data_IF_907835145244
#
_entry.id   IF_907835145244
#
_cell.length_a   1.000
_cell.length_b   1.000
_cell.length_c   1.000
_cell.angle_alpha   90.00
_cell.angle_beta   90.00
_cell.angle_gamma   90.00
#
_symmetry.space_group_name_H-M   'P 1'
#
loop_
_entity.id
_entity.type
_entity.pdbx_description
1 polymer ?
#
# COMPACT_ATOMS: atom_id res chain seq x y z
N UNK A 1 -9.59 10.10 21.31
CA UNK A 1 -8.75 8.22 21.60
C UNK A 1 -7.75 7.73 20.43
N UNK A 2 -7.02 6.70 21.04
CA UNK A 2 -6.06 6.11 19.93
C UNK A 2 -6.19 5.30 19.81
N UNK A 3 -5.81 5.03 18.32
CA UNK A 3 -5.97 3.74 17.90
C UNK A 3 -4.70 2.89 17.53
N UNK A 4 -4.18 1.78 18.28
CA UNK A 4 -2.82 1.08 18.29
C UNK A 4 -3.62 -0.15 17.19
N UNK A 5 -2.28 -0.18 16.22
CA UNK A 5 -2.91 -1.07 15.28
C UNK A 5 -1.77 -2.09 14.54
N UNK A 6 -1.86 -3.10 14.97
CA UNK A 6 -0.80 -4.21 14.48
C UNK A 6 -0.93 -5.76 14.25
N UNK A 7 -0.91 -5.97 12.90
CA UNK A 7 -1.33 -7.79 13.24
C UNK A 7 -0.62 -8.39 14.17
N UNK A 8 0.84 -8.17 13.97
CA UNK A 8 1.60 -9.18 15.12
C UNK A 8 1.79 -8.78 16.70
N UNK A 9 1.01 -7.27 16.65
CA UNK A 9 1.10 -6.68 18.03
C UNK A 9 2.64 -6.36 18.62
N UNK A 10 3.67 -6.74 17.34
CA UNK A 10 4.95 -6.98 18.10
C UNK A 10 5.79 -6.02 16.67
N UNK A 11 5.07 -5.27 15.87
CA UNK A 11 5.95 -4.24 15.16
C UNK A 11 6.03 -2.70 16.37
N UNK A 12 8.07 -2.77 15.56
CA UNK A 12 8.69 -1.79 16.40
C UNK A 12 7.59 -0.37 16.77
N UNK A 13 7.53 0.12 15.07
CA UNK A 13 7.14 1.63 15.08
C UNK A 13 5.86 1.80 16.02
N UNK A 14 4.41 1.11 15.59
CA UNK A 14 3.60 1.30 16.40
C UNK A 14 3.61 1.20 17.78
N UNK A 15 4.30 0.30 18.34
CA UNK A 15 4.72 0.12 19.53
C UNK A 15 5.17 1.25 20.61
N UNK A 16 6.24 2.02 19.62
CA UNK A 16 7.06 2.79 20.55
C UNK A 16 5.91 3.98 20.49
N UNK A 17 5.46 4.08 19.44
CA UNK A 17 4.39 5.41 19.78
C UNK A 17 3.13 5.08 19.99
N UNK A 18 3.13 3.89 20.78
CA UNK A 18 1.83 3.47 21.75
C UNK A 18 2.63 4.08 22.90
N UNK A 19 3.64 3.57 23.73
CA UNK A 19 4.43 4.05 24.71
C UNK A 19 4.95 5.08 24.91
N UNK A 20 4.93 5.68 24.07
CA UNK A 20 4.78 7.64 24.02
C UNK A 20 3.72 8.45 24.46
N UNK A 21 2.64 7.79 23.11
CA UNK A 21 1.22 8.62 23.70
C UNK A 21 0.43 7.98 24.96
N UNK A 22 0.75 6.64 25.64
CA UNK A 22 0.68 5.93 26.88
C UNK A 22 0.93 6.91 27.79
N UNK A 23 2.18 7.73 27.79
CA UNK A 23 2.87 7.98 29.02
C UNK A 23 2.30 9.51 29.06
N UNK A 24 2.07 10.27 27.62
CA UNK A 24 1.49 11.28 27.89
C UNK A 24 -0.02 11.29 28.54
N UNK A 25 -1.09 10.25 28.00
CA UNK A 25 -2.34 9.97 28.32
C UNK A 25 -2.44 10.06 30.00
N UNK A 26 -1.43 8.77 30.74
CA UNK A 26 -1.30 8.80 31.93
C UNK A 26 -1.29 10.06 32.53
N UNK A 27 -0.06 10.61 32.44
CA UNK A 27 0.27 12.19 32.82
C UNK A 27 -1.03 12.96 32.68
N UNK A 28 -2.14 12.97 32.05
CA UNK A 28 -3.24 13.60 31.54
C UNK A 28 -4.73 13.64 32.22
N UNK A 29 -4.32 12.10 32.74
CA UNK A 29 -5.78 11.54 33.13
C UNK A 29 -5.53 10.81 34.68
N UNK A 30 -4.37 10.17 34.55
CA UNK A 30 -4.30 9.02 35.50
C UNK A 30 -4.14 7.83 35.07
N UNK A 31 -3.53 6.85 35.68
CA UNK A 31 -3.24 5.27 34.96
C UNK A 31 -4.43 4.53 34.92
N UNK A 32 -4.91 4.56 35.88
CA UNK A 32 -6.61 3.70 36.19
C UNK A 32 -7.42 4.05 34.67
N UNK A 33 -7.24 5.46 34.31
CA UNK A 33 -8.41 5.67 33.57
C UNK A 33 -8.09 6.19 32.10
N UNK A 34 -6.66 6.17 31.65
CA UNK A 34 -6.02 6.20 30.59
C UNK A 34 -6.05 5.00 29.59
N UNK A 35 -6.55 3.73 30.18
CA UNK A 35 -6.71 2.31 29.27
C UNK A 35 -7.84 2.98 28.11
N UNK A 36 -8.81 3.36 28.36
CA UNK A 36 -10.01 3.79 28.19
C UNK A 36 -9.71 5.03 26.99
N UNK A 37 -8.83 5.42 26.75
CA UNK A 37 -8.20 6.33 25.66
C UNK A 37 -8.04 5.80 24.55
N UNK A 38 -7.30 4.32 24.46
CA UNK A 38 -6.79 3.46 23.37
C UNK A 38 -7.87 2.67 22.96
N UNK A 39 -8.60 2.23 21.71
CA UNK A 39 -8.55 1.18 21.36
C UNK A 39 -7.33 -0.12 20.43
N UNK A 40 -7.60 -1.30 20.33
CA UNK A 40 -6.57 -2.28 19.66
C UNK A 40 -7.56 -2.53 18.64
N UNK A 41 -6.37 -2.49 17.26
CA UNK A 41 -6.72 -3.80 16.09
C UNK A 41 -5.68 -4.16 15.92
N UNK A 42 -5.89 -5.77 16.23
CA UNK A 42 -5.13 -7.05 15.82
C UNK A 42 -5.69 -7.92 15.96
N UNK A 43 -4.95 -9.27 15.40
CA UNK A 43 -4.87 -10.48 15.49
C UNK A 43 -5.10 -11.26 17.06
N UNK A 44 -5.96 -12.18 17.51
CA UNK A 44 -6.35 -12.99 18.53
C UNK A 44 -5.31 -13.57 18.89
N UNK A 45 -5.10 -13.56 20.01
CA UNK A 45 -4.09 -14.20 20.61
C UNK A 45 -2.57 -13.44 20.73
N UNK A 46 -2.40 -12.16 20.32
CA UNK A 46 -1.14 -11.35 20.02
C UNK A 46 -0.75 -10.60 21.23
N UNK A 47 0.75 -10.44 21.21
CA UNK A 47 1.04 -9.17 22.35
C UNK A 47 0.23 -7.68 22.72
N UNK A 48 -0.61 -7.33 21.57
CA UNK A 48 -1.57 -6.80 21.77
C UNK A 48 -2.73 -6.97 22.04
N UNK A 49 -2.95 -7.99 21.65
CA UNK A 49 -4.48 -8.44 22.08
C UNK A 49 -4.49 -8.51 23.41
N UNK A 50 -3.35 -9.55 24.03
CA UNK A 50 -3.36 -9.41 25.58
C UNK A 50 -3.10 -8.23 26.47
N UNK A 51 -2.13 -7.39 25.79
CA UNK A 51 -1.75 -6.06 26.16
C UNK A 51 -3.39 -4.85 26.08
N UNK A 52 -4.13 -4.93 25.31
CA UNK A 52 -5.18 -4.22 25.33
C UNK A 52 -6.63 -4.86 26.34
N UNK A 53 -5.94 -5.68 26.64
CA UNK A 53 -7.18 -6.62 27.59
C UNK A 53 -6.70 -6.08 28.82
N UNK A 54 -5.49 -6.63 29.26
CA UNK A 54 -4.81 -6.16 30.60
C UNK A 54 -4.60 -4.67 30.83
N UNK A 55 -4.76 -3.75 29.58
CA UNK A 55 -4.45 -2.37 30.35
C UNK A 55 -5.65 -1.76 30.21
N UNK A 56 -6.77 -2.30 29.99
CA UNK A 56 -8.25 -1.63 30.28
C UNK A 56 -8.71 -1.28 28.67
N UNK A 57 -8.12 -1.21 27.53
CA UNK A 57 -8.72 -0.89 26.75
C UNK A 57 -9.99 -0.59 26.42
N UNK A 58 -10.09 0.54 25.82
CA UNK A 58 -11.97 0.49 25.36
C UNK A 58 -12.28 -0.71 24.59
N UNK A 59 -11.71 -0.85 23.76
CA UNK A 59 -12.25 -2.08 23.21
C UNK A 59 -10.86 -2.74 22.08
N UNK A 60 -10.59 -4.14 22.29
CA UNK A 60 -10.17 -4.76 21.65
C UNK A 60 -10.45 -5.73 20.30
N UNK A 61 -10.25 -4.56 19.00
CA UNK A 61 -11.04 -5.53 17.73
C UNK A 61 -10.00 -6.58 17.34
N UNK A 62 -10.33 -7.78 16.88
CA UNK A 62 -9.75 -8.99 16.79
C UNK A 62 -10.07 -9.81 15.18
N UNK A 63 -8.68 -9.38 14.41
CA UNK A 63 -9.10 -10.09 13.81
C UNK A 63 -8.94 -11.61 13.14
N UNK A 64 -9.26 -12.48 11.73
CA UNK A 64 -8.48 -13.81 11.81
C UNK A 64 -7.29 -13.47 11.27
N UNK A 65 -5.94 -14.51 11.98
CA UNK A 65 -4.86 -14.72 11.75
C UNK A 65 -4.36 -14.89 10.07
N UNK A 66 -5.28 -15.45 9.63
CA UNK A 66 -5.24 -15.78 8.07
C UNK A 66 -5.31 -14.57 7.32
N UNK A 67 -5.30 -13.56 7.56
CA UNK A 67 -5.82 -12.18 6.50
C UNK A 67 -4.47 -11.02 6.47
N UNK A 68 -3.98 -11.21 5.50
CA UNK A 68 -2.75 -10.83 5.39
C UNK A 68 -2.99 -9.35 5.43
N UNK A 69 -1.74 -8.73 6.32
CA UNK A 69 -1.64 -7.13 6.40
C UNK A 69 -2.36 -6.59 5.16
N UNK A 70 -1.73 -5.87 3.75
CA UNK A 70 -2.17 -5.60 2.49
C UNK A 70 -3.48 -6.04 1.98
N UNK A 71 -4.42 -6.95 2.45
CA UNK A 71 -5.34 -7.22 2.28
C UNK A 71 -6.39 -7.07 3.37
N UNK A 72 -6.25 -6.13 4.08
CA UNK A 72 -7.22 -6.43 5.33
C UNK A 72 -7.88 -4.87 5.13
N UNK A 73 -7.92 -4.27 4.34
CA UNK A 73 -8.49 -3.15 4.48
C UNK A 73 -9.91 -3.04 4.40
N UNK A 74 -10.28 -4.10 3.95
CA UNK A 74 -11.74 -4.12 4.33
C UNK A 74 -12.17 -4.92 6.00
N UNK A 75 -11.37 -4.88 6.12
CA UNK A 75 -11.49 -6.00 8.06
C UNK A 75 -11.33 -4.77 9.31
N UNK A 76 -11.45 -5.34 10.30
CA UNK A 76 -11.30 -3.79 11.16
C UNK A 76 -10.37 -2.80 11.12
N UNK A 77 -9.16 -3.25 10.50
CA UNK A 77 -7.73 -2.56 10.27
C UNK A 77 -8.20 -1.74 9.30
N UNK A 78 -9.33 -1.62 8.69
CA UNK A 78 -9.60 -0.33 7.84
C UNK A 78 -11.49 0.32 7.81
N UNK A 79 -12.03 -0.63 8.47
CA UNK A 79 -13.06 -0.24 8.77
C UNK A 79 -13.64 0.29 10.44
N UNK A 80 -12.59 0.59 10.97
CA UNK A 80 -12.60 0.68 12.05
C UNK A 80 -12.62 2.38 12.79
N UNK A 81 -11.15 2.54 11.94
CA UNK A 81 -10.65 3.71 11.38
C UNK A 81 -11.96 4.82 10.31
N UNK A 82 -12.30 4.15 9.81
CA UNK A 82 -13.11 4.22 9.02
C UNK A 82 -15.09 4.87 9.57
N UNK A 83 -15.25 4.21 10.22
CA UNK A 83 -16.42 3.92 11.25
C UNK A 83 -16.38 5.40 12.37
N UNK A 84 -15.03 5.08 12.56
CA UNK A 84 -14.68 6.57 13.82
C UNK A 84 -14.91 7.82 13.09
N UNK A 85 -14.30 8.01 12.02
CA UNK A 85 -14.19 8.68 10.91
C UNK A 85 -15.42 9.42 10.40
N UNK A 86 -16.57 9.02 10.94
CA UNK A 86 -18.04 8.86 10.44
C UNK A 86 -18.31 8.27 8.76
N UNK A 87 -17.38 7.89 8.38
CA UNK A 87 -18.09 6.91 6.97
C UNK A 87 -19.05 5.83 7.14
N UNK A 88 -20.10 5.91 6.71
CA UNK A 88 -21.18 4.72 6.61
C UNK A 88 -20.06 2.91 5.97
N UNK A 89 -19.74 2.49 7.15
CA UNK A 89 -19.17 1.45 6.46
C UNK A 89 -19.91 0.11 6.30
N UNK A 90 -21.51 0.44 6.22
CA UNK A 90 -22.18 -0.68 5.44
C UNK A 90 -22.34 -0.33 3.81
N UNK A 91 -22.43 1.14 3.58
CA UNK A 91 -22.14 1.22 2.50
C UNK A 91 -21.39 0.87 1.52
N UNK A 92 -19.54 1.04 2.52
CA UNK A 92 -18.39 0.23 1.92
C UNK A 92 -18.67 -0.93 1.49
N UNK A 93 -19.03 -1.68 2.16
CA UNK A 93 -18.99 -3.20 2.41
C UNK A 93 -19.97 -3.73 1.57
N UNK A 94 -21.28 -2.97 1.29
CA UNK A 94 -21.99 -3.45 -0.16
C UNK A 94 -21.62 -2.94 -1.24
N UNK A 95 -20.76 -1.77 -1.37
CA UNK A 95 -20.15 -1.62 -2.30
C UNK A 95 -18.69 -2.64 -2.76
N UNK A 96 -18.40 -3.62 -1.39
CA UNK A 96 -17.52 -4.54 -2.08
C UNK A 96 -17.87 -5.60 -2.37
N UNK A 97 -19.15 -6.08 -1.61
CA UNK A 97 -19.97 -7.30 -2.07
C UNK A 97 -20.66 -7.31 -3.14
N UNK A 98 -20.81 -5.78 -3.98
CA UNK A 98 -21.47 -5.75 -5.46
C UNK A 98 -20.27 -6.45 -6.35
N UNK A 99 -18.74 -5.70 -6.11
CA UNK A 99 -17.62 -6.44 -7.09
C UNK A 99 -17.46 -7.82 -6.51
N UNK A 100 -17.93 -8.03 -5.57
CA UNK A 100 -17.44 -9.64 -4.89
C UNK A 100 -18.35 -10.80 -5.75
N UNK A 101 -19.35 -9.94 -5.74
CA UNK A 101 -20.45 -11.40 -6.46
C UNK A 101 -20.30 -11.36 -7.86
N UNK A 102 -19.84 -9.74 -8.60
CA UNK A 102 -19.36 -9.89 -9.80
C UNK A 102 -18.20 -10.76 -9.88
N UNK A 103 -17.53 -11.42 -9.28
CA UNK A 103 -16.07 -12.04 -9.19
C UNK A 103 -16.71 -13.47 -8.89
N UNK A 104 -17.89 -13.80 -8.58
CA UNK A 104 -18.15 -15.08 -8.92
C UNK A 104 -17.07 -16.11 -9.51
N UNK A 105 -17.53 -17.34 -9.26
CA UNK A 105 -16.75 -18.36 -9.73
C UNK A 105 -17.57 -19.13 -10.99
N UNK A 106 -18.86 -18.34 -11.46
CA UNK A 106 -19.95 -18.82 -12.62
C UNK A 106 -20.16 -17.71 -13.08
N UNK A 107 -19.10 -16.28 -12.96
CA UNK A 107 -19.15 -15.29 -13.91
C UNK A 107 -18.02 -15.77 -14.99
N UNK A 108 -18.55 -15.62 -16.28
CA UNK A 108 -17.48 -15.71 -17.57
C UNK A 108 -16.21 -14.91 -16.94
N UNK A 109 -14.82 -15.72 -17.51
CA UNK A 109 -13.63 -14.77 -17.47
C UNK A 109 -13.25 -13.27 -17.87
N UNK A 110 -14.03 -12.95 -18.81
CA UNK A 110 -14.05 -11.59 -19.64
C UNK A 110 -15.06 -10.50 -18.96
N UNK A 111 -16.42 -11.01 -18.40
CA UNK A 111 -16.85 -10.54 -17.06
C UNK A 111 -16.80 -10.42 -15.88
N UNK A 112 -15.14 -10.78 -15.48
CA UNK A 112 -15.19 -11.29 -14.24
C UNK A 112 -14.10 -9.67 -13.60
N UNK A 113 -14.63 -8.45 -13.21
CA UNK A 113 -13.72 -7.78 -12.98
C UNK A 113 -12.34 -7.87 -12.57
N UNK A 114 -12.41 -9.00 -11.50
CA UNK A 114 -10.72 -8.62 -11.00
C UNK A 114 -10.29 -9.88 -11.58
N UNK A 115 -10.74 -10.84 -12.15
CA UNK A 115 -10.09 -11.48 -12.96
C UNK A 115 -9.71 -10.84 -14.69
N UNK A 116 -10.23 -10.00 -15.19
CA UNK A 116 -10.02 -9.29 -16.25
C UNK A 116 -8.67 -7.99 -15.83
N UNK A 117 -8.67 -7.28 -14.82
CA UNK A 117 -7.81 -6.58 -14.56
C UNK A 117 -6.39 -7.04 -13.80
N UNK A 118 -6.67 -8.21 -13.18
CA UNK A 118 -5.25 -9.11 -12.83
C UNK A 118 -4.46 -9.84 -13.66
N UNK A 119 -5.80 -9.99 -14.95
CA UNK A 119 -4.96 -10.94 -16.52
C UNK A 119 -4.29 -10.00 -17.07
N UNK A 120 -5.26 -8.64 -17.26
CA UNK A 120 -4.64 -7.58 -17.77
C UNK A 120 -2.79 -6.81 -17.47
N UNK A 121 -2.92 -6.78 -16.08
CA UNK A 121 -1.63 -6.89 -15.52
C UNK A 121 -0.72 -7.42 -15.69
N UNK A 122 -0.70 -8.96 -15.33
CA UNK A 122 0.26 -10.01 -15.55
C UNK A 122 0.07 -10.19 -16.94
N UNK A 123 -0.58 -9.73 -17.86
CA UNK A 123 -0.33 -10.46 -19.62
C UNK A 123 0.96 -8.70 -20.25
N UNK A 124 0.27 -7.88 -19.46
CA UNK A 124 1.40 -6.28 -20.10
C UNK A 124 2.32 -6.69 -19.53
N UNK A 125 2.69 -7.20 -17.77
CA UNK A 125 4.20 -7.20 -17.52
C UNK A 125 4.87 -8.65 -17.80
N UNK A 126 4.07 -9.23 -18.66
CA UNK A 126 4.94 -10.75 -19.45
C UNK A 126 5.24 -10.24 -20.96
N UNK A 127 4.55 -9.14 -21.13
CA UNK A 127 5.21 -8.29 -22.47
C UNK A 127 6.00 -7.47 -22.32
N UNK A 128 6.69 -7.04 -21.20
CA UNK A 128 7.49 -6.08 -21.49
C UNK A 128 7.17 -4.64 -20.79
N UNK A 129 6.01 -4.71 -20.13
CA UNK A 129 5.06 -4.14 -19.56
C UNK A 129 4.66 -3.83 -17.93
N UNK A 130 5.78 -4.13 -17.60
CA UNK A 130 6.42 -4.12 -16.08
C UNK A 130 6.18 -2.95 -15.02
N UNK A 131 5.95 -1.81 -15.59
CA UNK A 131 5.78 -0.70 -14.70
C UNK A 131 4.01 0.11 -14.75
N UNK A 132 3.34 0.19 -13.51
CA UNK A 132 2.36 0.27 -13.23
C UNK A 132 2.01 1.95 -13.21
N UNK A 133 1.78 2.89 -13.69
CA UNK A 133 1.45 3.97 -13.63
C UNK A 133 -0.26 4.50 -13.00
N UNK A 134 -0.33 4.17 -11.52
CA UNK A 134 -1.64 4.85 -11.23
C UNK A 134 -2.34 6.12 -11.30
N UNK A 135 -3.15 6.64 -11.78
CA UNK A 135 -3.16 8.29 -11.72
C UNK A 135 -4.39 8.22 -11.35
N UNK A 136 -5.04 9.33 -10.12
CA UNK A 136 -6.04 8.82 -9.27
C UNK A 136 -6.61 10.32 -9.40
N UNK A 137 -8.07 10.96 -9.58
CA UNK A 137 -8.77 11.44 -8.84
C UNK A 137 -8.18 12.48 -7.52
N UNK A 138 -7.69 13.80 -7.34
CA UNK A 138 -7.32 13.85 -5.77
C UNK A 138 -7.88 13.42 -4.84
N UNK A 139 -9.22 13.35 -4.25
CA UNK A 139 -9.74 12.64 -3.32
C UNK A 139 -9.64 11.48 -3.11
N UNK A 140 -8.88 10.65 -4.32
CA UNK A 140 -8.52 9.33 -4.46
C UNK A 140 -7.15 8.79 -4.33
N UNK A 141 -5.91 9.80 -3.96
CA UNK A 141 -4.60 9.74 -3.52
C UNK A 141 -4.50 8.51 -2.59
N UNK A 142 -5.28 8.82 -1.59
CA UNK A 142 -4.40 7.53 -0.26
C UNK A 142 -5.00 6.44 -0.78
N UNK A 143 -6.05 5.64 -1.84
CA UNK A 143 -6.35 4.44 -2.75
C UNK A 143 -4.78 4.31 -3.63
N UNK A 144 -4.26 5.16 -3.94
CA UNK A 144 -3.18 4.78 -5.12
C UNK A 144 -2.01 4.64 -4.66
N UNK A 145 -2.19 5.11 -2.94
CA UNK A 145 -0.56 4.51 -2.31
C UNK A 145 -1.10 3.15 -1.54
N UNK A 146 -2.17 3.05 -0.95
CA UNK A 146 -2.88 1.63 -1.06
C UNK A 146 -2.41 0.81 -2.54
N UNK A 147 -2.80 0.45 -3.27
CA UNK A 147 -2.49 -0.22 -4.25
C UNK A 147 -1.29 -0.09 -4.74
N UNK A 148 0.04 0.96 -4.21
CA UNK A 148 1.36 0.46 -4.00
C UNK A 148 1.89 -0.57 -3.32
N UNK A 149 1.73 -0.24 -2.86
CA UNK A 149 1.65 -1.21 -1.38
C UNK A 149 1.11 -2.80 -2.03
N UNK A 150 0.02 -2.99 -2.24
CA UNK A 150 -0.72 -4.18 -2.56
C UNK A 150 0.18 -4.72 -3.57
N UNK A 151 0.18 -4.46 -4.66
CA UNK A 151 0.97 -4.62 -5.85
C UNK A 151 2.14 -4.94 -5.78
N UNK A 152 3.23 -3.92 -4.87
CA UNK A 152 4.82 -4.43 -4.81
C UNK A 152 5.00 -5.59 -3.90
N UNK A 153 4.08 -5.44 -3.07
CA UNK A 153 4.70 -6.65 -2.14
C UNK A 153 4.09 -8.29 -2.42
N UNK A 154 2.97 -7.59 -3.32
CA UNK A 154 1.79 -9.38 -3.70
C UNK A 154 2.78 -9.69 -4.95
N UNK A 155 3.10 -9.19 -5.78
CA UNK A 155 4.02 -9.35 -7.50
C UNK A 155 5.35 -9.39 -7.04
N UNK A 156 6.26 -8.32 -6.38
CA UNK A 156 7.36 -8.20 -6.29
C UNK A 156 8.38 -9.52 -5.58
N UNK A 157 8.47 -10.77 -6.60
CA UNK A 157 9.38 -11.65 -6.13
C UNK A 157 9.89 -12.44 -7.16
N UNK A 158 10.52 -13.23 -6.42
CA UNK A 158 11.23 -14.29 -7.31
C UNK A 158 11.59 -13.73 -8.79
N UNK A 159 12.44 -12.58 -8.65
CA UNK A 159 12.79 -11.57 -9.32
C UNK A 159 12.08 -11.28 -10.88
N UNK A 160 10.90 -11.03 -10.15
CA UNK A 160 9.61 -11.08 -11.06
C UNK A 160 8.67 -9.96 -10.63
N UNK A 161 8.03 -9.10 -10.74
CA UNK A 161 7.26 -8.37 -10.39
C UNK A 161 6.27 -7.39 -11.25
N UNK A 162 5.68 -6.52 -10.98
CA UNK A 162 5.09 -5.06 -11.59
C UNK A 162 5.70 -3.77 -10.53
N UNK A 163 5.98 -3.00 -11.15
CA UNK A 163 6.65 -1.76 -10.19
C UNK A 163 5.50 -0.57 -10.28
N UNK A 164 4.73 -0.55 -9.06
CA UNK A 164 3.60 0.18 -9.04
C UNK A 164 3.77 1.72 -9.01
N UNK A 165 3.45 2.94 -9.25
CA UNK A 165 3.99 3.90 -9.68
C UNK A 165 2.75 4.86 -9.08
N UNK A 166 2.97 5.47 -8.17
CA UNK A 166 1.62 6.76 -8.08
C UNK A 166 2.52 7.86 -7.77
N UNK A 167 1.50 8.85 -7.62
CA UNK A 167 1.63 10.32 -7.51
C UNK A 167 3.01 10.66 -8.58
N UNK A 168 3.55 9.95 -9.67
CA UNK A 168 4.10 10.89 -10.61
C UNK A 168 3.61 11.78 -11.43
N UNK A 169 4.47 13.06 -11.76
CA UNK A 169 4.04 14.35 -12.45
C UNK A 169 3.26 13.75 -14.10
N UNK A 170 2.29 14.14 -14.37
CA UNK A 170 1.92 13.32 -15.78
C UNK A 170 2.63 14.65 -17.03
N UNK A 171 3.58 14.06 -17.70
CA UNK A 171 4.35 14.87 -18.76
C UNK A 171 3.80 14.06 -20.05
N UNK A 172 4.43 14.93 -21.30
CA UNK A 172 3.68 14.35 -22.49
C UNK A 172 4.44 13.15 -22.64
N UNK A 173 3.23 12.60 -23.27
CA UNK A 173 3.40 11.32 -23.60
C UNK A 173 4.15 10.52 -24.31
N UNK A 174 5.08 10.86 -24.66
CA UNK A 174 6.74 10.61 -25.90
C UNK A 174 7.54 10.44 -24.26
N UNK A 175 7.29 11.12 -23.22
CA UNK A 175 8.45 10.80 -22.34
C UNK A 175 8.60 9.67 -21.43
N UNK A 176 7.34 9.11 -21.37
CA UNK A 176 7.29 7.28 -20.84
C UNK A 176 7.54 6.40 -21.91
N UNK A 177 8.50 5.44 -21.32
CA UNK A 177 8.69 4.17 -22.74
C UNK A 177 7.42 3.27 -22.65
N UNK A 178 7.50 2.62 -23.51
CA UNK A 178 6.92 1.40 -23.78
C UNK A 178 7.28 0.13 -23.02
N UNK A 179 7.38 0.73 -21.64
CA UNK A 179 7.22 -0.56 -20.24
C UNK A 179 6.04 0.09 -19.23
N UNK A 180 5.23 0.48 -19.74
CA UNK A 180 4.03 1.09 -19.15
C UNK A 180 2.34 0.66 -19.35
N UNK A 181 1.93 0.19 -18.14
CA UNK A 181 0.56 0.36 -18.17
C UNK A 181 -0.26 1.74 -16.95
N UNK A 182 -1.19 2.75 -17.96
CA UNK A 182 -1.68 3.46 -17.12
C UNK A 182 -3.13 2.55 -16.66
N UNK A 183 -3.30 2.88 -15.47
CA UNK A 183 -4.49 2.89 -14.36
C UNK A 183 -5.26 4.54 -14.34
N UNK A 184 -6.17 4.57 -14.45
CA UNK A 184 -6.93 5.70 -14.53
C UNK A 184 -7.82 5.68 -13.53
N UNK A 185 -7.87 5.87 -11.95
CA UNK A 185 -9.31 6.25 -11.31
C UNK A 185 -9.82 7.24 -11.04
N UNK A 186 -10.96 7.40 -11.39
CA UNK A 186 -11.69 9.39 -11.55
C UNK A 186 -13.01 8.86 -10.88
N UNK A 187 -13.14 10.14 -10.04
CA UNK A 187 -14.42 10.25 -9.42
C UNK A 187 -15.24 11.51 -10.36
N UNK A 188 -16.29 10.55 -10.51
CA UNK A 188 -17.40 11.38 -11.25
C UNK A 188 -17.39 12.98 -9.84
N UNK A 189 -17.85 13.90 -11.70
CA UNK A 189 -17.92 14.82 -10.74
C UNK A 189 -16.50 15.60 -10.79
N UNK A 190 -15.46 15.26 -10.73
CA UNK A 190 -14.39 15.57 -10.95
C UNK A 190 -13.96 16.55 -12.17
N UNK A 191 -13.92 17.59 -12.76
CA UNK A 191 -13.79 18.05 -13.78
C UNK A 191 -12.34 18.41 -14.67
N UNK A 192 -11.43 17.22 -13.52
CA UNK A 192 -9.80 17.40 -13.97
C UNK A 192 -9.49 17.72 -15.58
N UNK A 193 -10.01 18.75 -16.39
CA UNK A 193 -9.27 18.61 -17.73
C UNK A 193 -7.41 18.28 -17.81
N UNK A 194 -6.80 17.93 -16.94
CA UNK A 194 -5.52 17.51 -16.99
C UNK A 194 -5.70 16.44 -16.97
N UNK A 195 -6.99 15.59 -16.12
CA UNK A 195 -6.40 13.71 -16.16
C UNK A 195 -6.99 13.52 -17.30
N UNK A 196 -8.25 14.41 -18.30
CA UNK A 196 -9.07 13.69 -18.89
C UNK A 196 -7.90 14.15 -20.59
N UNK A 197 -7.12 15.58 -20.16
CA UNK A 197 -6.05 15.42 -21.43
C UNK A 197 -5.28 14.54 -21.83
N UNK A 198 -4.36 14.12 -20.25
CA UNK A 198 -3.18 13.28 -19.94
C UNK A 198 -4.05 11.55 -20.48
N UNK A 199 -4.88 11.28 -20.03
CA UNK A 199 -5.39 9.76 -20.42
C UNK A 199 -5.49 9.99 -22.04
N UNK A 200 -6.40 11.04 -22.50
CA UNK A 200 -6.55 11.12 -24.06
C UNK A 200 -5.08 11.09 -25.14
N UNK A 201 -4.22 11.69 -24.41
CA UNK A 201 -2.71 11.99 -24.94
C UNK A 201 -2.15 10.93 -25.11
N UNK A 202 -2.32 10.07 -23.91
CA UNK A 202 -1.36 8.40 -23.74
C UNK A 202 -1.99 7.53 -24.76
N UNK A 203 -3.17 7.77 -24.58
CA UNK A 203 -4.25 6.42 -25.56
C UNK A 203 -3.59 6.69 -26.69
N UNK A 204 -3.82 8.27 -27.87
CA UNK A 204 -3.39 8.63 -29.30
C UNK A 204 -1.49 8.32 -28.95
N UNK A 205 -0.96 8.15 -27.81
CA UNK A 205 0.26 7.89 -27.82
C UNK A 205 0.43 6.43 -27.99
N UNK A 206 -0.86 6.09 -28.03
CA UNK A 206 -0.21 3.97 -28.16
C UNK A 206 -0.19 3.27 -26.63
N UNK A 207 0.08 4.02 -25.53
CA UNK A 207 -0.22 3.13 -24.12
C UNK A 207 -1.24 2.55 -24.12
N UNK A 208 -1.12 1.36 -23.34
CA UNK A 208 -2.36 0.92 -22.51
C UNK A 208 -3.22 1.75 -21.64
N UNK A 209 -4.26 2.36 -21.71
CA UNK A 209 -5.11 2.90 -21.22
C UNK A 209 -6.02 1.94 -20.16
N UNK A 210 -6.26 1.74 -18.97
CA UNK A 210 -7.46 1.38 -18.42
C UNK A 210 -7.97 2.13 -17.56
N UNK A 211 -9.01 2.55 -17.77
CA UNK A 211 -10.02 3.84 -16.88
C UNK A 211 -11.36 3.43 -16.06
N UNK A 212 -10.93 3.54 -14.89
CA UNK A 212 -12.08 3.87 -14.47
C UNK A 212 -13.05 4.86 -13.43
N UNK A 213 -14.11 4.73 -13.22
CA UNK A 213 -14.63 6.06 -13.08
C UNK A 213 -15.92 5.61 -12.00
N UNK A 214 -15.52 5.98 -10.77
CA UNK A 214 -16.51 6.02 -9.48
C UNK A 214 -17.33 6.74 -9.19
N UNK A 215 -18.66 6.50 -8.78
CA UNK A 215 -19.85 7.61 -8.93
C UNK A 215 -19.71 8.34 -8.11
N UNK A 216 -18.95 7.89 -6.96
CA UNK A 216 -19.10 8.02 -5.16
C UNK A 216 -17.81 7.67 -4.40
N UNK A 217 -17.18 8.34 -2.90
CA UNK A 217 -16.24 7.64 -2.51
C UNK A 217 -16.60 6.26 -1.78
N UNK A 218 -18.13 5.87 -2.07
CA UNK A 218 -18.52 4.59 -1.09
C UNK A 218 -18.03 3.18 -2.43
N UNK A 219 -18.19 3.80 -3.62
CA UNK A 219 -17.70 3.10 -4.61
C UNK A 219 -15.98 2.34 -4.58
N UNK A 220 -15.36 3.11 -3.61
CA UNK A 220 -13.94 2.31 -3.15
C UNK A 220 -13.80 0.75 -2.35
N UNK A 221 -15.53 0.47 -1.84
CA UNK A 221 -15.10 -0.67 -1.35
C UNK A 221 -14.74 -1.71 -1.97
N UNK A 222 -15.54 -1.74 -3.22
CA UNK A 222 -16.18 -2.69 -4.92
C UNK A 222 -14.21 -2.43 -4.86
N UNK A 223 -13.46 -0.92 -5.17
CA UNK A 223 -12.21 -1.03 -5.64
C UNK A 223 -11.25 -1.90 -4.85
N UNK A 224 -11.22 -1.91 -3.37
CA UNK A 224 -10.45 -2.17 -2.68
C UNK A 224 -10.51 -3.80 -3.15
N UNK A 225 -11.44 -4.58 -2.97
CA UNK A 225 -12.28 -5.69 -3.51
C UNK A 225 -11.23 -6.48 -4.78
N UNK A 226 -11.58 -5.70 -5.76
CA UNK A 226 -11.22 -5.92 -7.11
C UNK A 226 -10.24 -6.00 -7.46
N UNK A 227 -9.07 -4.88 -6.24
CA UNK A 227 -7.91 -4.73 -6.52
C UNK A 227 -6.72 -6.15 -6.25
N UNK A 228 -7.36 -6.60 -4.95
CA UNK A 228 -6.98 -7.33 -3.58
C UNK A 228 -7.22 -8.64 -4.68
N UNK A 229 -8.20 -8.78 -5.51
CA UNK A 229 -8.73 -10.25 -6.37
C UNK A 229 -7.79 -10.28 -7.45
N UNK A 230 -7.77 -8.93 -8.27
CA UNK A 230 -6.57 -9.01 -9.51
C UNK A 230 -5.11 -8.72 -9.18
N UNK A 231 -4.71 -8.68 -7.82
CA UNK A 231 -3.39 -8.71 -7.34
C UNK A 231 -2.80 -10.36 -7.18
N UNK A 232 -4.29 -11.45 -6.49
CA UNK A 232 -4.12 -12.59 -6.31
C UNK A 232 -4.29 -13.27 -7.80
N UNK A 233 -5.05 -12.89 -9.12
CA UNK A 233 -5.15 -13.12 -10.14
C UNK A 233 -3.34 -13.45 -10.95
N UNK A 234 -3.22 -12.03 -10.92
CA UNK A 234 -2.21 -11.69 -11.39
C UNK A 234 -0.73 -12.60 -10.94
N UNK A 235 -0.82 -12.66 -10.01
CA UNK A 235 0.32 -13.33 -8.92
C UNK A 235 0.29 -15.06 -9.71
N UNK A 236 -0.76 -15.40 -9.47
CA UNK A 236 -1.20 -16.74 -10.05
C UNK A 236 -0.78 -17.26 -11.56
N UNK A 237 -0.95 -16.01 -12.09
CA UNK A 237 -0.31 -15.72 -14.10
C UNK A 237 0.73 -15.94 -13.55
N UNK A 238 1.65 -15.11 -12.80
CA UNK A 238 3.09 -14.66 -13.32
C UNK A 238 3.48 -16.11 -12.40
N UNK A 239 3.46 -17.13 -11.82
CA UNK A 239 3.79 -17.99 -11.41
C UNK A 239 4.59 -17.13 -9.85
N UNK A 240 4.17 -16.50 -8.94
CA UNK A 240 4.36 -16.11 -7.63
C UNK A 240 3.53 -15.79 -7.03
N UNK A 241 3.84 -15.92 -5.69
CA UNK A 241 2.54 -16.30 -4.81
C UNK A 241 2.56 -14.82 -3.68
N UNK A 242 0.90 -14.49 -4.22
CA UNK A 242 0.68 -13.11 -4.05
C UNK A 242 0.34 -13.38 -2.50
N UNK A 243 0.27 -14.18 -1.61
CA UNK A 243 0.02 -14.06 -0.50
C UNK A 243 1.25 -14.19 0.94
N UNK A 244 2.45 -14.17 0.35
CA UNK A 244 3.61 -14.13 1.41
C UNK A 244 4.08 -13.14 1.26
N UNK A 245 5.42 -12.95 1.66
CA UNK A 245 6.16 -11.71 1.90
C UNK A 245 7.77 -11.65 2.34
N UNK A 246 8.38 -13.07 1.77
CA UNK A 246 9.95 -13.42 2.59
C UNK A 246 10.64 -12.53 3.05
N UNK A 247 10.85 -11.51 1.49
CA UNK A 247 11.87 -10.36 2.04
C UNK A 247 11.56 -9.11 2.94
N UNK A 248 10.44 -9.05 3.49
CA UNK A 248 10.48 -8.96 4.57
C UNK A 248 10.64 -9.57 5.96
N UNK A 249 10.41 -10.38 5.71
CA UNK A 249 10.87 -10.87 7.54
C UNK A 249 12.59 -10.77 7.00
N UNK A 250 13.03 -11.40 6.08
CA UNK A 250 14.63 -11.44 5.88
C UNK A 250 15.41 -9.70 6.42
N UNK A 251 14.14 -8.75 5.74
CA UNK A 251 14.95 -7.42 6.38
C UNK A 251 14.51 -6.68 8.00
N UNK A 252 13.75 -7.56 8.60
CA UNK A 252 13.32 -7.90 10.07
C UNK A 252 14.54 -8.93 10.73
N UNK A 253 14.97 -9.82 10.29
CA UNK A 253 15.54 -10.58 10.70
C UNK A 253 17.34 -9.98 10.52
N UNK A 254 17.68 -9.69 9.56
CA UNK A 254 19.09 -8.36 9.42
C UNK A 254 19.08 -7.59 10.50
N UNK A 255 17.79 -6.74 10.28
CA UNK A 255 18.16 -5.58 11.84
C UNK A 255 17.87 -6.17 13.39
N UNK A 256 17.15 -6.95 13.27
CA UNK A 256 17.46 -7.83 14.53
C UNK A 256 18.61 -8.25 15.16
N UNK A 257 19.61 -8.60 13.71
CA UNK A 257 20.84 -9.20 14.02
C UNK A 257 21.87 -8.04 14.40
N UNK A 258 21.57 -6.78 13.81
CA UNK A 258 22.25 -5.73 13.14
C UNK A 258 22.46 -4.74 15.08
N UNK A 259 21.43 -5.13 15.18
CA UNK A 259 20.53 -4.14 16.71
C UNK A 259 21.43 -5.11 17.72
N UNK A 260 21.44 -6.39 17.90
CA UNK A 260 21.71 -7.11 18.88
C UNK A 260 23.44 -7.54 19.02
N UNK A 261 23.96 -6.66 17.58
CA UNK A 261 25.47 -6.75 17.48
C UNK A 261 25.61 -5.61 17.96
N UNK A 262 25.11 -4.58 17.99
CA UNK A 262 25.37 -2.21 18.56
C UNK A 262 25.29 -2.87 20.14
N UNK A 263 24.16 -3.47 20.52
CA UNK A 263 23.75 -3.67 21.87
C UNK A 263 25.31 -4.77 22.85
N UNK A 264 25.68 -5.31 21.98
CA UNK A 264 27.27 -6.22 22.14
C UNK A 264 27.68 -5.53 22.67
N UNK A 265 28.42 -5.06 21.31
CA UNK A 265 30.14 -4.14 21.07
C UNK A 265 29.61 -2.85 21.31
N UNK A 266 28.49 -1.95 20.94
CA UNK A 266 28.41 -0.73 20.93
C UNK A 266 29.20 0.23 19.71
N UNK A 267 29.73 -0.84 18.41
CA UNK A 267 29.66 -0.14 17.15
C UNK A 267 28.62 0.18 15.98
N UNK A 268 28.40 0.96 16.04
CA UNK A 268 27.22 1.57 14.74
C UNK A 268 27.35 0.16 13.40
N UNK A 269 26.41 -0.29 12.54
CA UNK A 269 26.66 -0.57 11.24
C UNK A 269 27.95 -0.09 10.62
N UNK A 270 28.77 -0.59 10.11
CA UNK A 270 29.55 -0.42 9.15
C UNK A 270 29.08 0.29 7.81
N UNK A 271 29.07 1.81 7.61
CA UNK A 271 28.97 2.32 6.33
C UNK A 271 29.42 1.79 5.67
N UNK A 272 28.67 0.83 4.67
CA UNK A 272 30.03 0.20 3.33
C UNK A 272 30.16 1.77 2.72
N UNK A 273 31.47 1.79 2.34
CA UNK A 273 31.60 3.07 1.13
C UNK A 273 30.52 2.79 0.03
N UNK A 274 29.71 3.58 -0.60
CA UNK A 274 29.51 3.35 -1.65
C UNK A 274 30.66 3.78 -2.81
N UNK A 275 30.13 2.36 -3.72
CA UNK A 275 30.87 2.42 -5.29
C UNK A 275 30.40 3.98 -5.86
N UNK A 276 30.53 4.77 -6.48
CA UNK A 276 30.37 5.71 -7.06
C UNK A 276 28.85 6.06 -7.41
N UNK A 277 27.98 6.70 -7.34
CA UNK A 277 26.68 7.26 -8.15
C UNK A 277 26.69 7.19 -9.38
N UNK A 278 27.86 7.71 -10.52
CA UNK A 278 27.86 7.67 -11.41
C UNK A 278 28.65 6.53 -12.08
N UNK A 279 28.82 5.77 -11.54
CA UNK A 279 29.98 3.93 -11.80
C UNK A 279 27.86 2.97 -11.73
N UNK A 280 27.15 3.35 -11.03
CA UNK A 280 25.98 2.78 -10.64
C UNK A 280 24.88 3.21 -11.75
N UNK A 281 24.72 4.19 -12.12
CA UNK A 281 24.21 5.46 -13.23
C UNK A 281 24.83 4.35 -14.44
N UNK A 282 26.08 4.34 -15.06
CA UNK A 282 26.79 3.96 -16.32
C UNK A 282 26.62 2.04 -16.14
N UNK A 283 25.89 1.55 -15.69
CA UNK A 283 25.54 0.34 -15.41
C UNK A 283 24.21 0.18 -15.51
N UNK A 284 23.62 1.31 -15.90
CA UNK A 284 21.70 1.35 -16.24
C UNK A 284 21.85 0.83 -17.64
N UNK A 285 20.49 -0.11 -18.18
CA UNK A 285 20.21 -0.25 -19.06
C UNK A 285 18.89 0.32 -19.49
N UNK A 286 18.20 0.07 -20.76
CA UNK A 286 16.78 0.94 -21.07
C UNK A 286 16.24 -0.26 -20.15
N UNK A 287 15.16 0.83 -19.34
CA UNK A 287 13.83 -0.18 -18.73
C UNK A 287 14.47 -0.29 -17.35
N UNK A 288 15.57 -0.20 -17.10
CA UNK A 288 16.06 -0.04 -15.46
C UNK A 288 15.63 1.14 -14.51
N UNK A 289 15.37 1.08 -13.56
CA UNK A 289 14.91 2.17 -12.38
C UNK A 289 15.89 2.01 -11.06
N UNK A 290 16.05 3.94 -10.94
CA UNK A 290 16.84 3.52 -9.45
C UNK A 290 15.80 3.90 -8.43
N UNK A 291 16.23 3.21 -7.39
CA UNK A 291 15.38 3.43 -6.07
C UNK A 291 16.05 4.03 -5.26
N UNK A 292 16.00 5.33 -4.60
CA UNK A 292 16.94 5.70 -3.55
C UNK A 292 15.63 6.21 -2.36
N UNK A 293 16.52 4.91 -1.45
CA UNK A 293 15.67 5.10 -0.25
C UNK A 293 16.64 6.34 0.85
N UNK A 294 16.08 6.77 0.77
CA UNK A 294 16.31 8.08 2.18
C UNK A 294 15.55 8.19 2.94
N UNK A 295 16.40 8.17 4.49
CA UNK A 295 16.32 7.90 5.50
C UNK A 295 16.81 9.45 6.16
N UNK A 296 16.00 10.26 5.72
CA UNK A 296 16.04 11.62 6.45
C UNK A 296 14.94 12.36 6.66
N UNK A 297 15.19 13.47 8.19
CA UNK A 297 14.16 14.12 8.43
C UNK A 297 12.91 15.08 7.77
N UNK A 298 11.92 14.55 7.44
CA UNK A 298 10.40 15.19 6.58
C UNK A 298 10.29 16.57 6.99
N UNK A 299 11.08 17.62 6.44
CA UNK A 299 10.53 18.85 6.41
C UNK A 299 9.91 19.64 5.04
N UNK A 300 9.43 21.10 4.82
CA UNK A 300 8.89 21.62 4.18
C UNK A 300 10.04 21.63 3.18
N UNK A 301 11.73 21.70 3.55
CA UNK A 301 12.59 22.26 2.88
C UNK A 301 13.06 20.85 2.17
N UNK A 302 13.21 19.75 2.71
CA UNK A 302 13.67 18.26 2.15
C UNK A 302 12.21 17.64 1.08
N UNK A 303 11.10 18.17 1.41
CA UNK A 303 10.09 17.63 0.42
C UNK A 303 10.24 18.88 -1.13
N UNK A 304 10.05 20.05 -0.67
CA UNK A 304 10.53 20.72 -1.80
C UNK A 304 11.63 20.12 -2.66
N UNK A 305 13.12 19.99 -1.98
CA UNK A 305 13.93 19.34 -2.99
C UNK A 305 13.56 18.14 -3.60
N UNK A 306 12.69 16.97 -3.05
CA UNK A 306 12.55 16.27 -3.54
C UNK A 306 11.54 15.90 -5.16
N UNK A 307 10.50 17.28 -4.50
CA UNK A 307 9.83 17.57 -5.44
C UNK A 307 10.45 17.95 -6.61
N UNK A 308 10.99 19.16 -6.41
CA UNK A 308 11.59 19.29 -7.77
C UNK A 308 13.17 18.54 -8.36
N UNK A 309 13.01 17.05 -7.89
CA UNK A 309 13.54 16.32 -8.77
C UNK A 309 12.58 15.49 -9.30
N UNK A 310 11.16 15.50 -9.43
CA UNK A 310 10.34 15.51 -10.29
C UNK A 310 10.19 15.89 -11.36
N UNK A 311 10.53 16.68 -11.47
CA UNK A 311 10.07 18.15 -12.86
C UNK A 311 11.81 18.15 -13.52
#
# INVERSE_FOLDING_TARGET
LFIVSSKSGSTIEPNVLYRYFRGLVDTAVGTEESGSRFVAITDAGTSLDVMGTDQGFREVFRNPEDLGGRYSVLSYFGLIPAAISGIDTSELSASARAIEEACEPHIATGNNPGVWLGATLASLAGSGRDKLTLVTSPPLAGFGLWVEQLIAESLGKDARGIVPITGEPLVEANAYGDDRLFVFLKLAGDESRELDTAQSNLEAAGHPVVVYTLDDLYALGGEFYRWEFAAAIAGRVMGVQPFNQPNVQQAKDLTDAELARFLESGDSPNNMAFDSLAKLLNSAKPGDYLAILAYIEETDESNRMFESLRH
#
